data_IF_236006334674
#
_entry.id   IF_236006334674
#
_cell.length_a   1.000
_cell.length_b   1.000
_cell.length_c   1.000
_cell.angle_alpha   90.00
_cell.angle_beta   90.00
_cell.angle_gamma   90.00
#
_symmetry.space_group_name_H-M   'P 1'
#
loop_
_entity.id
_entity.type
_entity.pdbx_description
1 polymer ?
#
# COMPACT_ATOMS: atom_id res chain seq x y z
N UNK A 1 8.12 -34.19 43.80
CA UNK A 1 7.18 -33.72 42.86
C UNK A 1 7.39 -34.05 41.52
N UNK A 2 7.14 -35.17 40.76
CA UNK A 2 7.53 -35.51 39.50
C UNK A 2 6.90 -34.65 38.73
N UNK A 3 7.35 -33.97 37.52
CA UNK A 3 6.08 -33.56 36.46
C UNK A 3 5.94 -35.04 35.66
N UNK A 4 5.13 -35.00 35.23
CA UNK A 4 4.91 -36.17 34.41
C UNK A 4 4.84 -35.13 33.14
N UNK A 5 5.44 -35.71 31.92
CA UNK A 5 5.40 -35.56 30.95
C UNK A 5 4.53 -36.17 29.92
N UNK A 6 3.21 -35.20 29.35
CA UNK A 6 2.56 -35.71 28.41
C UNK A 6 3.19 -36.25 27.24
N UNK A 7 2.75 -37.78 26.70
CA UNK A 7 3.15 -38.11 25.48
C UNK A 7 2.22 -38.33 24.78
N UNK A 8 2.13 -37.12 23.25
CA UNK A 8 1.18 -37.26 23.00
C UNK A 8 1.26 -38.27 21.31
N UNK A 9 0.31 -39.02 21.36
CA UNK A 9 0.25 -40.34 20.00
C UNK A 9 1.04 -40.03 18.66
N UNK A 10 1.68 -40.08 18.08
CA UNK A 10 2.13 -40.43 16.20
C UNK A 10 0.91 -40.88 16.26
N UNK A 11 0.13 -39.69 15.48
CA UNK A 11 -1.13 -40.65 14.23
C UNK A 11 -0.38 -40.55 13.02
N UNK A 12 -0.06 -41.93 12.67
CA UNK A 12 -0.04 -42.46 11.29
C UNK A 12 -1.25 -42.42 10.60
N UNK A 13 -0.94 -41.27 9.32
CA UNK A 13 -2.23 -41.64 8.32
C UNK A 13 -1.42 -42.94 7.26
N UNK A 14 -2.56 -43.32 7.05
CA UNK A 14 -2.62 -44.40 5.76
C UNK A 14 -2.43 -43.15 4.45
N UNK A 15 -1.38 -43.48 3.92
CA UNK A 15 -1.30 -43.76 2.08
C UNK A 15 0.11 -41.78 2.15
N UNK A 16 1.22 -41.89 1.83
CA UNK A 16 2.18 -41.55 1.36
C UNK A 16 2.29 -41.35 -0.04
N UNK A 17 1.08 -40.62 -1.01
CA UNK A 17 1.88 -40.33 -2.16
C UNK A 17 3.50 -39.57 -1.71
N UNK A 18 4.30 -40.56 -2.58
CA UNK A 18 5.55 -40.35 -3.11
C UNK A 18 5.83 -39.09 -3.38
N UNK A 19 6.28 -37.88 -2.69
CA UNK A 19 6.64 -36.81 -2.71
C UNK A 19 8.06 -37.16 -3.52
N UNK A 20 8.32 -36.21 -5.01
CA UNK A 20 9.67 -36.43 -5.29
C UNK A 20 10.53 -35.90 -4.50
N UNK A 21 11.39 -37.03 -3.75
CA UNK A 21 12.67 -36.83 -2.75
C UNK A 21 13.53 -36.29 -2.70
N UNK A 22 14.22 -35.61 -4.12
CA UNK A 22 15.30 -34.80 -4.66
C UNK A 22 14.71 -33.52 -4.50
N UNK A 23 13.48 -32.86 -4.40
CA UNK A 23 13.61 -31.42 -4.43
C UNK A 23 13.59 -30.89 -2.90
N UNK A 24 13.06 -31.77 -1.81
CA UNK A 24 13.01 -31.12 -0.71
C UNK A 24 14.26 -31.16 0.30
N UNK A 25 15.25 -31.78 -0.03
CA UNK A 25 16.79 -32.00 0.40
C UNK A 25 17.27 -30.62 -0.17
N UNK A 26 16.86 -29.85 -0.84
CA UNK A 26 17.74 -28.32 -1.21
C UNK A 26 16.95 -27.05 -0.23
N UNK A 27 15.76 -27.10 -0.32
CA UNK A 27 14.81 -26.24 0.81
C UNK A 27 15.44 -25.32 1.89
N UNK A 28 16.20 -24.74 1.54
CA UNK A 28 16.58 -23.31 3.03
C UNK A 28 15.56 -22.77 3.58
N UNK A 29 14.87 -23.42 4.38
CA UNK A 29 13.76 -22.73 4.97
C UNK A 29 12.38 -23.18 5.26
N UNK A 30 11.74 -22.69 5.77
CA UNK A 30 10.09 -23.35 6.06
C UNK A 30 9.41 -22.15 5.23
N UNK A 31 9.70 -20.79 4.76
CA UNK A 31 8.97 -19.48 4.91
C UNK A 31 9.06 -19.67 3.39
N UNK A 32 7.83 -18.94 2.87
CA UNK A 32 7.57 -19.17 1.08
C UNK A 32 7.60 -17.25 1.08
N UNK A 33 8.58 -17.05 0.52
CA UNK A 33 8.30 -15.68 -0.23
C UNK A 33 6.93 -15.19 -0.94
N UNK A 34 6.60 -13.90 -0.80
CA UNK A 34 5.80 -13.67 -1.55
C UNK A 34 6.58 -12.59 -2.91
N UNK A 35 5.97 -12.79 -4.37
CA UNK A 35 6.13 -12.09 -4.97
C UNK A 35 7.88 -12.44 -5.38
N UNK A 36 8.03 -13.72 -5.30
CA UNK A 36 9.48 -14.55 -5.50
C UNK A 36 9.22 -15.56 -6.31
N UNK A 37 10.62 -15.92 -7.12
CA UNK A 37 10.98 -16.96 -7.73
C UNK A 37 11.60 -17.53 -6.52
N UNK A 38 10.50 -18.92 -5.77
CA UNK A 38 11.19 -19.22 -4.97
C UNK A 38 12.57 -20.68 -5.46
N UNK A 39 12.76 -20.77 -6.38
CA UNK A 39 14.31 -21.48 -6.95
C UNK A 39 15.41 -20.52 -7.19
N UNK A 40 15.08 -19.47 -7.17
CA UNK A 40 16.20 -18.29 -7.32
C UNK A 40 16.38 -17.75 -5.65
N UNK A 41 15.72 -17.96 -4.65
CA UNK A 41 15.81 -17.43 -3.71
C UNK A 41 16.42 -18.79 -2.53
N UNK A 42 16.59 -20.41 -2.71
CA UNK A 42 16.80 -21.12 -2.40
C UNK A 42 18.24 -20.86 -3.00
N UNK A 43 18.60 -20.49 -4.02
CA UNK A 43 19.98 -20.59 -4.68
C UNK A 43 20.63 -19.69 -4.03
N UNK A 44 20.40 -18.10 -3.89
CA UNK A 44 21.10 -17.74 -3.44
C UNK A 44 20.94 -17.02 -2.03
N UNK A 45 19.84 -17.62 -0.92
CA UNK A 45 19.69 -17.52 0.42
C UNK A 45 18.87 -15.97 0.21
N UNK A 46 17.88 -15.94 1.05
CA UNK A 46 17.58 -14.49 1.84
C UNK A 46 18.21 -13.32 2.23
N UNK A 47 17.53 -12.25 1.75
CA UNK A 47 18.43 -10.80 1.85
C UNK A 47 17.74 -10.40 3.87
N UNK A 48 18.47 -10.74 5.15
CA UNK A 48 17.49 -10.90 6.02
C UNK A 48 17.82 -9.42 6.67
N UNK A 49 17.29 -8.91 6.85
CA UNK A 49 17.31 -7.51 7.85
C UNK A 49 16.79 -7.81 9.15
N UNK A 50 17.85 -7.59 10.12
CA UNK A 50 17.39 -8.02 11.61
C UNK A 50 17.48 -6.75 12.58
N UNK A 51 17.83 -5.59 11.57
CA UNK A 51 17.13 -4.40 13.26
C UNK A 51 16.98 -3.01 11.90
N UNK A 52 16.52 -1.94 12.60
CA UNK A 52 16.07 -1.01 11.86
C UNK A 52 15.98 0.42 12.91
N UNK A 53 16.39 1.57 11.99
CA UNK A 53 16.90 2.82 13.27
C UNK A 53 16.77 4.49 12.26
N UNK A 54 15.94 5.07 12.37
CA UNK A 54 16.04 5.92 11.26
C UNK A 54 15.25 5.28 10.13
N UNK A 55 16.60 6.21 8.99
CA UNK A 55 16.33 5.94 7.83
C UNK A 55 17.41 4.49 7.67
N UNK A 56 17.62 3.87 8.76
CA UNK A 56 18.71 2.49 7.83
C UNK A 56 18.42 1.49 8.55
N UNK A 57 19.05 0.27 7.65
CA UNK A 57 18.45 -1.34 8.39
C UNK A 57 20.02 -1.89 8.45
N UNK A 58 20.02 -3.14 9.28
CA UNK A 58 21.10 -3.92 9.03
C UNK A 58 20.75 -5.34 8.56
N UNK A 59 21.29 -6.02 7.83
CA UNK A 59 20.97 -6.99 7.60
C UNK A 59 21.96 -8.51 8.71
N UNK A 60 21.69 -9.39 8.66
CA UNK A 60 22.45 -10.80 9.43
C UNK A 60 23.73 -10.79 9.84
N UNK A 61 24.42 -9.68 8.88
CA UNK A 61 25.81 -10.13 8.80
C UNK A 61 26.34 -8.74 9.79
N UNK A 62 25.43 -7.96 10.05
CA UNK A 62 25.50 -6.08 10.69
C UNK A 62 26.31 -5.61 9.37
N UNK A 63 25.92 -5.76 8.06
CA UNK A 63 26.13 -4.62 7.09
C UNK A 63 25.29 -3.59 7.40
N UNK A 64 25.29 -2.11 7.19
CA UNK A 64 24.40 -1.21 7.32
C UNK A 64 23.65 -0.65 5.53
N UNK A 65 22.39 -0.83 5.44
CA UNK A 65 21.62 0.27 4.17
C UNK A 65 20.97 0.98 4.49
N UNK A 66 20.95 2.12 3.86
CA UNK A 66 19.98 3.31 3.55
C UNK A 66 19.22 2.58 3.24
N UNK A 67 17.84 2.38 3.95
CA UNK A 67 16.61 2.01 3.24
C UNK A 67 15.83 2.99 3.05
N UNK A 68 15.58 3.05 1.19
CA UNK A 68 15.24 3.76 0.48
C UNK A 68 13.84 3.35 0.12
N UNK A 69 12.95 2.59 0.67
CA UNK A 69 11.85 1.91 0.42
C UNK A 69 11.06 2.59 1.72
N UNK A 70 11.66 2.64 2.76
CA UNK A 70 10.67 2.93 4.10
C UNK A 70 10.18 1.31 4.03
N UNK A 71 10.80 0.40 4.09
CA UNK A 71 10.44 -1.15 4.39
C UNK A 71 9.95 -1.50 3.22
N UNK A 72 8.38 -0.68 2.42
CA UNK A 72 7.63 -0.79 1.67
C UNK A 72 7.00 -0.10 1.71
N UNK A 73 6.69 0.98 1.26
CA UNK A 73 6.11 2.24 1.84
C UNK A 73 5.66 3.06 2.83
N UNK A 74 5.78 1.72 3.92
CA UNK A 74 5.36 2.28 5.30
C UNK A 74 6.03 2.74 6.43
N UNK A 75 7.36 2.75 6.84
CA UNK A 75 7.77 3.23 7.49
C UNK A 75 8.34 5.35 7.62
N UNK A 76 6.76 5.78 7.46
CA UNK A 76 6.88 7.23 7.60
C UNK A 76 7.78 8.03 8.46
N UNK A 77 7.55 7.65 9.45
CA UNK A 77 7.81 7.94 10.86
C UNK A 77 9.57 7.73 11.08
N UNK A 78 10.24 6.22 10.25
CA UNK A 78 11.10 6.04 10.03
C UNK A 78 11.44 4.64 11.30
N UNK A 79 12.24 3.79 11.76
CA UNK A 79 12.61 2.63 12.39
C UNK A 79 13.03 2.99 13.65
N UNK A 80 12.67 1.75 14.40
CA UNK A 80 12.71 2.19 16.08
C UNK A 80 12.49 2.95 16.69
N UNK A 81 10.96 3.42 16.25
CA UNK A 81 10.26 4.04 17.61
C UNK A 81 10.19 3.74 19.09
N UNK A 82 10.30 3.79 19.77
CA UNK A 82 10.47 2.54 20.73
C UNK A 82 8.85 3.72 21.63
N UNK A 83 8.48 4.59 21.05
CA UNK A 83 7.04 5.23 21.84
C UNK A 83 5.83 4.20 21.29
N UNK A 84 5.83 4.10 19.78
CA UNK A 84 4.93 2.92 18.90
C UNK A 84 5.55 2.24 19.72
N UNK A 85 6.09 0.94 20.01
CA UNK A 85 6.55 0.04 20.34
C UNK A 85 5.46 -0.06 22.32
N UNK A 86 5.87 0.50 22.86
CA UNK A 86 5.58 0.90 23.98
C UNK A 86 3.37 1.23 24.41
N UNK A 87 3.17 2.15 23.24
CA UNK A 87 1.95 2.36 23.03
C UNK A 87 0.94 0.43 22.48
N UNK A 88 1.78 0.24 21.74
CA UNK A 88 1.17 -1.02 21.52
C UNK A 88 1.42 -2.15 22.27
N UNK A 89 2.42 -2.18 23.48
CA UNK A 89 2.75 -3.05 24.67
C UNK A 89 1.84 -3.04 25.26
N UNK A 90 0.99 -1.54 26.42
CA UNK A 90 0.38 -1.09 27.17
C UNK A 90 -1.27 -1.30 26.83
N UNK A 91 -1.33 -1.25 25.35
CA UNK A 91 -2.83 -1.99 24.93
C UNK A 91 -2.64 -2.96 24.90
N UNK A 92 -1.89 -4.06 24.75
CA UNK A 92 -1.97 -5.47 24.69
C UNK A 92 -2.32 -5.63 25.90
N UNK A 93 -1.34 -5.02 27.10
CA UNK A 93 -1.30 -5.41 27.94
C UNK A 93 -3.02 -5.07 29.35
N UNK A 94 -3.86 -4.29 28.11
CA UNK A 94 -5.09 -3.89 28.54
C UNK A 94 -6.18 -4.61 27.89
N UNK A 95 -6.35 -4.91 26.60
CA UNK A 95 -6.82 -5.16 26.45
C UNK A 95 -6.72 -5.46 24.74
N UNK A 96 -6.19 -6.97 24.49
CA UNK A 96 -5.19 -7.55 22.92
C UNK A 96 -6.08 -6.77 21.81
N UNK A 97 -7.70 -7.36 21.58
CA UNK A 97 -8.78 -7.09 20.91
C UNK A 97 -9.74 -7.69 21.41
N UNK A 98 -10.85 -7.05 20.93
CA UNK A 98 -12.06 -7.89 20.67
C UNK A 98 -13.39 -7.62 19.65
N UNK A 99 -14.00 -8.18 19.64
CA UNK A 99 -15.01 -7.72 18.20
C UNK A 99 -15.24 -7.00 17.58
N UNK A 100 -14.87 -6.82 16.35
CA UNK A 100 -15.70 -4.59 15.91
C UNK A 100 -16.67 -5.67 15.00
N UNK A 101 -17.65 -6.51 15.24
CA UNK A 101 -19.10 -6.96 14.62
C UNK A 101 -20.56 -6.82 15.90
N UNK A 102 -21.27 -6.16 14.98
CA UNK A 102 -22.31 -5.21 15.13
C UNK A 102 -22.03 -4.31 16.19
N UNK A 103 -22.37 -4.64 17.62
CA UNK A 103 -22.48 -3.47 18.50
C UNK A 103 -21.39 -3.10 19.10
N UNK A 104 -20.39 -4.00 19.09
CA UNK A 104 -18.97 -4.28 19.62
C UNK A 104 -17.91 -3.21 18.86
N UNK A 105 -17.08 -2.84 20.06
CA UNK A 105 -15.66 -2.15 19.59
C UNK A 105 -14.99 -2.14 20.47
N UNK A 106 -13.33 -2.05 20.77
CA UNK A 106 -12.89 -1.42 21.62
C UNK A 106 -12.43 0.50 21.43
N UNK A 107 -12.80 0.75 22.71
CA UNK A 107 -12.54 2.09 23.07
C UNK A 107 -11.08 2.88 21.82
N UNK A 108 -10.38 2.37 22.37
CA UNK A 108 -9.42 2.92 21.38
C UNK A 108 -8.98 2.93 19.85
N UNK A 109 -10.20 1.96 19.41
CA UNK A 109 -10.71 1.58 17.56
C UNK A 109 -11.71 2.62 17.35
N UNK A 110 -12.25 3.16 18.39
CA UNK A 110 -13.53 4.35 18.46
C UNK A 110 -12.64 5.45 18.35
N UNK A 111 -11.79 5.93 19.12
CA UNK A 111 -10.57 6.97 19.05
C UNK A 111 -10.10 7.30 18.31
N UNK A 112 -9.47 5.76 17.38
CA UNK A 112 -8.95 5.83 16.27
C UNK A 112 -9.80 6.60 14.80
N UNK A 113 -11.23 6.05 14.88
CA UNK A 113 -11.71 6.33 13.87
C UNK A 113 -11.96 7.70 13.45
N UNK A 114 -12.52 8.65 15.39
CA UNK A 114 -12.81 9.69 15.23
C UNK A 114 -11.69 10.36 14.88
N UNK A 115 -10.40 10.20 15.11
CA UNK A 115 -9.72 10.73 14.80
C UNK A 115 -8.73 11.12 13.49
N UNK A 116 -8.89 9.79 12.85
CA UNK A 116 -8.97 9.38 11.35
C UNK A 116 -10.12 10.45 10.60
N UNK A 117 -11.35 10.49 10.89
CA UNK A 117 -12.44 11.50 10.55
C UNK A 117 -12.15 12.60 10.37
N UNK A 118 -11.44 13.52 11.79
CA UNK A 118 -10.80 14.85 11.24
C UNK A 118 -9.93 14.75 10.45
N UNK A 119 -9.05 14.10 10.12
CA UNK A 119 -8.22 14.30 8.80
C UNK A 119 -8.64 14.02 7.47
N UNK A 120 -9.88 13.60 7.47
CA UNK A 120 -10.62 13.13 5.69
C UNK A 120 -10.81 14.30 5.05
N UNK A 121 -10.72 13.69 3.85
CA UNK A 121 -10.88 14.84 2.78
C UNK A 121 -12.25 15.09 2.72
N UNK A 122 -13.01 14.11 3.25
CA UNK A 122 -14.42 14.45 2.75
C UNK A 122 -15.36 14.44 4.42
N UNK A 123 -15.64 16.29 4.60
CA UNK A 123 -15.75 16.09 6.49
C UNK A 123 -16.74 14.82 6.98
N UNK A 124 -17.36 14.34 7.32
CA UNK A 124 -18.27 13.58 7.88
C UNK A 124 -17.96 12.34 7.39
N UNK A 125 -17.05 11.86 7.04
CA UNK A 125 -16.58 10.17 6.29
C UNK A 125 -16.41 9.19 7.68
N UNK A 126 -17.19 8.11 7.34
CA UNK A 126 -17.01 7.45 8.34
C UNK A 126 -16.35 6.36 7.90
N UNK A 127 -15.26 5.40 8.91
CA UNK A 127 -14.08 5.28 8.82
C UNK A 127 -14.61 3.63 8.78
N UNK A 128 -14.18 2.59 7.93
CA UNK A 128 -14.02 0.92 8.31
C UNK A 128 -12.54 0.29 8.38
N UNK A 129 -12.05 -0.46 9.44
CA UNK A 129 -10.99 -1.03 9.07
C UNK A 129 -11.08 -2.23 8.92
N UNK A 130 -9.56 -2.34 8.24
CA UNK A 130 -8.69 -3.57 7.80
C UNK A 130 -8.21 -4.29 8.10
N UNK A 131 -7.49 -5.12 7.48
CA UNK A 131 -5.97 -6.05 7.76
C UNK A 131 -4.86 -4.90 7.51
N UNK A 132 -5.23 -4.66 6.10
CA UNK A 132 -4.14 -3.96 5.01
C UNK A 132 -4.42 -3.26 3.65
N UNK A 133 -3.52 -3.14 2.90
CA UNK A 133 -4.32 -2.69 1.93
C UNK A 133 -4.98 -3.43 0.73
N UNK A 134 -5.29 -4.53 0.43
CA UNK A 134 -5.63 -5.38 -0.37
C UNK A 134 -7.04 -6.14 0.19
N UNK A 135 -7.35 -6.03 2.14
CA UNK A 135 -8.55 -5.71 2.30
C UNK A 135 -9.10 -4.64 2.19
N UNK A 136 -8.81 -3.55 1.79
CA UNK A 136 -9.23 -2.03 1.74
C UNK A 136 -9.92 -1.89 0.73
N UNK A 137 -8.95 -2.44 -0.82
CA UNK A 137 -9.47 -2.57 -1.75
C UNK A 137 -10.73 -3.07 -1.94
N UNK A 138 -10.76 -4.76 -1.21
CA UNK A 138 -11.72 -5.16 -1.56
C UNK A 138 -12.97 -5.03 -0.95
N UNK A 139 -12.61 -4.15 0.51
CA UNK A 139 -14.26 -4.04 0.99
C UNK A 139 -14.31 -2.62 -0.08
N UNK A 140 -13.79 -1.90 -0.80
CA UNK A 140 -14.08 -0.62 -1.33
C UNK A 140 -14.84 -1.09 -2.71
N UNK A 141 -14.47 -2.13 -3.15
CA UNK A 141 -15.20 -2.90 -4.39
C UNK A 141 -16.45 -3.30 -4.26
N UNK A 142 -16.26 -4.07 -2.90
CA UNK A 142 -17.56 -4.85 -2.61
C UNK A 142 -18.78 -3.54 -1.86
N UNK A 143 -18.10 -2.32 -1.11
CA UNK A 143 -19.31 -1.82 -0.92
C UNK A 143 -19.83 -0.77 -1.88
N UNK A 144 -18.83 -0.38 -3.35
CA UNK A 144 -19.28 -0.17 -4.31
C UNK A 144 -20.67 -0.58 -4.59
N UNK A 145 -20.70 -2.07 -4.94
CA UNK A 145 -21.53 -2.51 -5.78
C UNK A 145 -22.62 -2.65 -4.98
N UNK A 146 -22.66 -2.56 -3.26
CA UNK A 146 -23.61 -2.69 -2.83
C UNK A 146 -24.08 -1.64 -2.10
N UNK A 147 -24.16 -0.29 -2.30
CA UNK A 147 -23.91 1.02 -2.12
C UNK A 147 -25.02 1.22 -3.63
N UNK A 148 -24.73 0.75 -4.96
CA UNK A 148 -25.66 0.81 -6.22
C UNK A 148 -27.00 -0.18 -5.59
N UNK A 149 -27.18 -0.77 -5.05
CA UNK A 149 -28.06 -2.20 -4.41
C UNK A 149 -28.98 -1.09 -3.84
N UNK A 150 -28.59 -0.92 -2.73
CA UNK A 150 -29.32 0.40 -1.86
C UNK A 150 -29.71 1.34 -2.21
N UNK A 151 -29.52 2.13 -3.36
CA UNK A 151 -29.96 3.27 -3.65
C UNK A 151 -30.91 3.05 -5.04
N UNK A 152 -31.45 1.69 -5.06
CA UNK A 152 -32.20 0.79 -5.97
C UNK A 152 -31.66 0.70 -7.79
N UNK A 153 -29.98 0.87 -7.88
CA UNK A 153 -29.54 1.16 -9.11
C UNK A 153 -28.77 -0.39 -9.24
N UNK A 154 -29.20 -1.60 -8.95
CA UNK A 154 -28.19 -2.84 -8.85
C UNK A 154 -27.71 -3.37 -10.00
N UNK A 155 -27.83 -2.72 -11.05
CA UNK A 155 -27.33 -2.69 -12.23
C UNK A 155 -26.16 -2.57 -12.74
N UNK A 156 -25.52 -1.35 -11.73
CA UNK A 156 -24.14 -1.03 -11.42
C UNK A 156 -23.07 -1.55 -11.20
N UNK A 157 -22.63 -2.63 -11.52
CA UNK A 157 -21.95 -3.48 -11.15
C UNK A 157 -20.37 -3.53 -11.52
N UNK A 158 -20.09 -2.51 -12.88
CA UNK A 158 -18.03 -2.61 -13.48
C UNK A 158 -17.59 -1.54 -12.46
N UNK A 159 -16.68 -2.74 -12.19
CA UNK A 159 -15.44 -1.54 -11.59
C UNK A 159 -14.45 -1.40 -12.03
N UNK A 160 -13.87 -0.01 -12.65
CA UNK A 160 -12.90 0.18 -13.46
C UNK A 160 -11.31 0.93 -12.88
N UNK A 161 -10.20 -0.20 -13.08
CA UNK A 161 -9.47 0.09 -12.84
C UNK A 161 -8.11 0.57 -13.90
N UNK A 162 -6.93 1.07 -14.22
CA UNK A 162 -6.45 1.28 -15.13
C UNK A 162 -5.00 0.68 -15.16
N UNK A 163 -4.62 0.74 -16.52
CA UNK A 163 -3.01 0.24 -16.76
C UNK A 163 -1.97 0.68 -15.56
N UNK A 164 -1.31 -0.32 -15.67
CA UNK A 164 0.05 0.13 -14.90
C UNK A 164 -0.41 -0.31 -12.91
N UNK A 165 -1.40 0.29 -12.80
CA UNK A 165 -2.18 0.40 -11.68
C UNK A 165 -1.54 -1.07 -10.86
N UNK A 166 -1.95 -0.99 -9.48
CA UNK A 166 -1.43 -1.78 -7.91
C UNK A 166 -2.70 -1.97 -7.32
N UNK A 167 -3.35 -2.73 -6.88
CA UNK A 167 -4.53 -2.46 -6.18
C UNK A 167 -4.24 -3.51 -4.64
N UNK A 168 -3.46 -4.38 -4.72
CA UNK A 168 -3.64 -5.28 -3.60
C UNK A 168 -3.66 -6.40 -4.56
N UNK A 169 -3.78 -7.61 -3.74
CA UNK A 169 -3.58 -9.04 -3.94
C UNK A 169 -4.93 -10.12 -3.84
N UNK A 170 -6.07 -9.55 -3.31
CA UNK A 170 -7.12 -10.32 -3.04
C UNK A 170 -7.90 -10.00 -4.65
N UNK A 171 -9.07 -11.01 -4.90
CA UNK A 171 -9.36 -11.32 -6.22
C UNK A 171 -9.89 -9.59 -6.61
N UNK A 172 -10.30 -8.79 -6.63
CA UNK A 172 -10.99 -7.30 -6.70
C UNK A 172 -9.77 -6.66 -7.45
N UNK A 173 -8.89 -6.49 -6.14
CA UNK A 173 -7.43 -5.94 -6.06
C UNK A 173 -7.36 -6.55 -7.19
N UNK A 174 -6.25 -8.09 -7.61
CA UNK A 174 -5.76 -8.32 -8.44
C UNK A 174 -6.31 -8.02 -9.62
N UNK A 175 -8.07 -8.18 -9.95
CA UNK A 175 -9.05 -7.86 -10.90
C UNK A 175 -8.63 -6.55 -11.65
N UNK A 176 -8.60 -5.76 -10.52
CA UNK A 176 -8.46 -4.11 -11.21
C UNK A 176 -6.87 -3.91 -11.99
N UNK A 177 -5.92 -4.62 -11.61
CA UNK A 177 -4.30 -4.23 -11.56
C UNK A 177 -4.58 -4.47 -12.95
N UNK A 178 -2.91 -3.20 -13.11
CA UNK A 178 -3.14 -3.11 -14.45
C UNK A 178 -1.66 -3.63 -15.06
N UNK A 179 -1.25 -4.58 -14.28
CA UNK A 179 -0.12 -4.95 -14.19
C UNK A 179 -0.36 -6.48 -14.52
N UNK A 180 0.05 -7.06 -15.79
CA UNK A 180 -0.97 -8.35 -16.39
C UNK A 180 0.06 -9.54 -15.66
N UNK A 181 1.33 -9.57 -15.35
CA UNK A 181 2.02 -10.82 -14.56
C UNK A 181 1.26 -11.14 -12.87
N UNK A 182 0.42 -9.99 -12.69
CA UNK A 182 -0.07 -10.05 -11.33
C UNK A 182 -1.69 -11.19 -11.96
N UNK A 183 -1.98 -11.59 -13.07
CA UNK A 183 -3.07 -11.83 -13.51
C UNK A 183 -2.88 -13.48 -14.26
N UNK A 184 -1.48 -13.92 -13.95
CA UNK A 184 -1.16 -15.21 -15.00
C UNK A 184 -1.60 -15.99 -13.76
N UNK A 185 -2.04 -16.82 -14.53
CA UNK A 185 -1.94 -18.59 -13.77
C UNK A 185 -3.30 -18.75 -12.62
N UNK A 186 -4.23 -17.55 -12.79
CA UNK A 186 -5.06 -17.39 -11.65
C UNK A 186 -6.47 -17.20 -12.17
N UNK A 187 -6.61 -18.06 -13.26
CA UNK A 187 -7.38 -18.06 -14.43
C UNK A 187 -9.07 -17.14 -13.67
N UNK A 188 -9.95 -17.39 -14.60
CA UNK A 188 -11.10 -16.24 -14.17
C UNK A 188 -10.92 -15.45 -13.12
N UNK A 189 -10.71 -14.03 -13.18
CA UNK A 189 -10.79 -13.53 -12.11
C UNK A 189 -12.43 -12.54 -11.94
N UNK A 190 -12.30 -11.70 -11.61
CA UNK A 190 -13.77 -10.98 -10.56
C UNK A 190 -14.42 -10.28 -12.58
N UNK A 191 -15.43 -10.88 -12.65
CA UNK A 191 -16.21 -10.54 -13.79
C UNK A 191 -17.03 -9.17 -13.29
N UNK A 192 -16.89 -8.73 -14.71
CA UNK A 192 -17.16 -7.08 -14.76
C UNK A 192 -15.99 -5.83 -13.83
N UNK A 193 -14.66 -6.47 -14.19
CA UNK A 193 -13.49 -5.50 -14.13
C UNK A 193 -13.57 -5.24 -15.40
N UNK A 194 -12.75 -3.80 -15.32
CA UNK A 194 -12.76 -3.15 -16.99
C UNK A 194 -11.17 -2.26 -16.15
N UNK A 195 -10.49 -2.39 -16.71
CA UNK A 195 -9.50 -1.57 -17.33
C UNK A 195 -9.18 -0.14 -18.44
N UNK A 196 -8.73 0.96 -18.13
CA UNK A 196 -8.55 2.49 -19.19
C UNK A 196 -7.23 2.48 -19.27
N UNK A 197 -6.78 3.64 -19.71
CA UNK A 197 -5.19 4.15 -19.76
C UNK A 197 -5.14 4.88 -18.94
N UNK A 198 -3.89 4.89 -17.98
CA UNK A 198 -3.93 5.18 -16.89
C UNK A 198 -3.22 6.95 -17.05
N UNK A 199 -2.98 7.17 -17.87
CA UNK A 199 -2.62 8.88 -18.21
C UNK A 199 -3.72 9.63 -19.56
N UNK A 200 -4.37 8.47 -19.68
CA UNK A 200 -5.38 9.34 -20.50
C UNK A 200 -7.40 9.06 -20.27
N UNK A 201 -7.39 10.51 -19.28
CA UNK A 201 -9.03 10.31 -18.42
C UNK A 201 -9.95 10.54 -20.08
N UNK A 202 -9.70 10.14 -21.21
CA UNK A 202 -10.59 10.41 -22.42
C UNK A 202 -11.06 8.85 -22.37
N UNK A 203 -9.85 7.91 -22.30
CA UNK A 203 -10.25 6.78 -22.06
C UNK A 203 -11.44 5.94 -20.75
N UNK A 204 -11.47 6.79 -19.82
CA UNK A 204 -12.56 6.25 -19.05
C UNK A 204 -13.73 6.57 -19.42
N UNK A 205 -13.90 8.11 -20.20
CA UNK A 205 -15.37 8.31 -20.85
C UNK A 205 -15.54 7.80 -22.03
N UNK A 206 -14.80 6.86 -22.55
CA UNK A 206 -14.96 6.03 -23.81
C UNK A 206 -15.35 4.82 -23.31
N UNK A 207 -14.90 4.67 -22.42
CA UNK A 207 -14.98 3.42 -21.73
C UNK A 207 -16.72 3.16 -21.19
N UNK A 208 -17.22 4.43 -20.44
CA UNK A 208 -18.40 4.90 -19.84
C UNK A 208 -19.40 5.00 -20.72
N UNK A 209 -19.22 5.67 -21.93
CA UNK A 209 -19.94 5.74 -23.02
C UNK A 209 -20.46 4.15 -23.78
N UNK A 210 -19.40 3.66 -24.11
CA UNK A 210 -19.68 2.37 -24.72
C UNK A 210 -20.70 1.09 -23.69
N UNK A 211 -20.31 1.29 -22.65
CA UNK A 211 -20.86 0.13 -21.61
C UNK A 211 -22.30 0.50 -20.73
N UNK A 212 -22.22 2.10 -20.74
CA UNK A 212 -23.33 2.70 -20.48
C UNK A 212 -23.18 2.92 -18.78
N UNK A 213 -23.01 4.51 -18.74
CA UNK A 213 -23.19 4.62 -17.05
C UNK A 213 -23.76 3.72 -16.12
N UNK A 214 -25.06 3.91 -16.79
CA UNK A 214 -26.14 3.12 -15.67
C UNK A 214 -25.69 1.81 -15.39
N UNK A 215 -24.26 1.03 -15.78
CA UNK A 215 -23.61 -0.27 -15.58
C UNK A 215 -22.29 0.03 -14.52
N UNK A 216 -21.71 1.46 -14.71
CA UNK A 216 -20.68 1.49 -14.05
C UNK A 216 -20.45 1.98 -12.57
N UNK A 217 -19.71 1.06 -11.70
CA UNK A 217 -20.39 1.23 -10.57
C UNK A 217 -19.29 2.29 -9.39
N UNK A 218 -17.90 2.08 -10.23
CA UNK A 218 -16.86 2.60 -9.47
C UNK A 218 -15.83 2.77 -10.62
N UNK A 219 -14.69 3.83 -10.30
CA UNK A 219 -13.58 3.88 -10.61
C UNK A 219 -12.07 4.29 -9.70
N UNK A 220 -11.21 3.37 -9.67
CA UNK A 220 -10.18 3.15 -8.45
C UNK A 220 -9.21 3.97 -9.50
N UNK A 221 -8.53 4.58 -8.44
CA UNK A 221 -7.51 5.97 -8.95
C UNK A 221 -6.23 5.83 -7.80
N UNK A 222 -5.25 5.09 -8.15
CA UNK A 222 -4.17 5.48 -7.24
C UNK A 222 -3.59 7.11 -7.50
N UNK A 223 -3.69 8.39 -6.95
CA UNK A 223 -2.99 9.47 -6.94
C UNK A 223 -1.58 9.53 -8.21
N UNK A 224 -0.59 8.83 -7.36
CA UNK A 224 0.61 8.41 -7.66
C UNK A 224 0.87 6.46 -8.23
N UNK A 225 0.71 6.00 -9.26
CA UNK A 225 0.97 4.70 -9.25
C UNK A 225 2.19 4.55 -8.94
N UNK A 226 1.65 3.47 -7.59
CA UNK A 226 3.33 3.02 -6.97
C UNK A 226 3.67 1.96 -7.69
N UNK A 227 3.39 0.52 -6.98
CA UNK A 227 3.84 -0.62 -7.70
C UNK A 227 4.12 -1.16 -8.94
N UNK A 228 3.66 -0.48 -10.05
CA UNK A 228 3.76 -0.16 -11.22
C UNK A 228 4.97 0.27 -12.15
N UNK A 229 5.37 0.83 -11.28
CA UNK A 229 6.72 1.93 -12.05
C UNK A 229 6.62 3.17 -11.70
N UNK A 230 6.07 3.58 -10.23
CA UNK A 230 6.14 5.13 -9.70
C UNK A 230 5.88 6.31 -11.24
N UNK A 231 4.13 6.16 -11.53
CA UNK A 231 4.16 7.14 -12.60
C UNK A 231 2.92 8.25 -11.46
N UNK A 232 3.69 9.26 -11.96
CA UNK A 232 2.94 10.95 -11.84
C UNK A 232 1.87 10.69 -12.73
N UNK A 233 0.73 11.22 -12.20
CA UNK A 233 -0.40 11.42 -12.94
C UNK A 233 -0.37 12.80 -14.04
N UNK A 234 -0.47 12.82 -15.13
CA UNK A 234 -0.52 13.71 -15.67
C UNK A 234 -1.44 15.28 -15.70
N UNK A 235 -0.70 16.64 -15.37
CA UNK A 235 -1.47 17.72 -15.24
C UNK A 235 -2.96 17.94 -15.57
N UNK A 236 -3.89 18.41 -14.40
CA UNK A 236 -5.16 17.91 -14.59
C UNK A 236 -6.01 16.90 -14.62
N UNK A 237 -4.70 15.86 -14.67
CA UNK A 237 -5.56 14.30 -14.90
C UNK A 237 -6.24 14.07 -14.05
N UNK A 238 -5.77 13.77 -12.81
CA UNK A 238 -7.10 13.84 -11.50
C UNK A 238 -8.06 14.15 -11.23
N UNK A 239 -8.16 15.31 -11.58
CA UNK A 239 -9.43 16.81 -11.97
C UNK A 239 -10.44 15.82 -12.60
N UNK A 240 -9.87 15.57 -14.10
CA UNK A 240 -10.60 15.46 -15.22
C UNK A 240 -11.10 14.07 -14.65
N UNK A 241 -10.42 12.86 -14.80
CA UNK A 241 -11.14 11.52 -14.34
C UNK A 241 -12.25 12.10 -12.99
N UNK A 242 -12.17 12.85 -11.87
CA UNK A 242 -13.03 13.38 -10.92
C UNK A 242 -14.06 13.49 -11.33
N UNK A 243 -14.13 14.74 -12.48
CA UNK A 243 -15.30 15.44 -13.19
C UNK A 243 -16.21 14.29 -13.74
N UNK A 244 -15.29 13.18 -14.55
CA UNK A 244 -15.93 12.54 -15.23
C UNK A 244 -17.13 11.08 -14.93
N UNK A 245 -16.43 10.99 -13.47
CA UNK A 245 -17.14 10.39 -12.05
C UNK A 245 -18.35 10.85 -11.67
N UNK A 246 -18.11 12.26 -11.52
CA UNK A 246 -18.96 12.99 -11.22
C UNK A 246 -20.58 13.28 -12.17
N UNK A 247 -20.04 13.38 -13.39
CA UNK A 247 -20.74 13.84 -14.24
C UNK A 247 -21.90 12.67 -15.34
N UNK A 248 -21.18 11.24 -14.50
CA UNK A 248 -21.62 10.04 -15.21
C UNK A 248 -22.59 9.05 -13.99
N UNK A 249 -22.58 10.04 -12.20
CA UNK A 249 -22.70 8.97 -11.47
C UNK A 249 -22.51 7.64 -10.84
N UNK A 250 -20.69 8.09 -10.82
CA UNK A 250 -19.86 6.82 -10.95
C UNK A 250 -19.20 7.35 -9.73
N UNK A 251 -18.95 6.28 -8.76
CA UNK A 251 -18.35 6.59 -7.31
C UNK A 251 -17.19 6.09 -7.63
N UNK A 252 -16.50 7.63 -6.81
CA UNK A 252 -14.60 7.64 -7.59
C UNK A 252 -13.97 7.27 -6.01
N UNK A 253 -13.51 6.42 -6.61
CA UNK A 253 -12.08 5.58 -5.05
C UNK A 253 -10.96 5.85 -5.18
N UNK A 254 -10.38 6.64 -4.52
CA UNK A 254 -8.86 7.05 -4.38
C UNK A 254 -8.35 5.65 -3.55
N UNK A 255 -7.51 5.39 -4.35
CA UNK A 255 -6.23 4.42 -3.67
C UNK A 255 -5.06 5.20 -2.57
N UNK A 256 -5.44 5.30 -1.57
CA UNK A 256 -4.33 6.57 -0.85
C UNK A 256 -3.20 5.05 0.16
N UNK A 257 -3.50 3.92 -0.39
CA UNK A 257 -2.44 3.13 0.24
C UNK A 257 -1.18 3.08 0.43
N UNK A 258 -0.21 4.12 -0.41
CA UNK A 258 0.48 4.59 -1.32
C UNK A 258 0.80 6.15 -0.38
N UNK A 259 -0.07 6.69 -1.28
CA UNK A 259 0.04 8.16 -1.37
C UNK A 259 -0.47 8.91 -0.12
N UNK A 260 -1.31 8.28 1.11
CA UNK A 260 -1.67 8.45 2.55
C UNK A 260 -0.53 8.93 3.30
N UNK A 261 -0.77 9.64 4.53
CA UNK A 261 0.13 9.48 5.47
C UNK A 261 1.39 10.76 5.24
N UNK A 262 1.33 11.59 4.23
CA UNK A 262 2.38 12.43 4.27
C UNK A 262 3.04 12.35 2.98
N UNK A 263 3.08 10.68 2.54
CA UNK A 263 3.30 10.33 0.96
C UNK A 263 3.33 11.32 0.08
N UNK A 264 2.37 11.62 -0.37
CA UNK A 264 2.04 13.22 -1.24
C UNK A 264 2.71 14.06 -1.14
N UNK A 265 3.55 14.80 0.15
CA UNK A 265 3.98 15.91 -0.06
C UNK A 265 2.61 17.00 -0.32
N UNK A 266 3.38 18.30 -0.12
CA UNK A 266 2.61 19.67 -0.09
C UNK A 266 2.16 19.93 1.31
N UNK A 267 2.41 19.28 2.30
CA UNK A 267 1.77 19.51 3.73
C UNK A 267 0.53 18.87 3.95
N UNK A 268 0.39 17.70 3.12
CA UNK A 268 -1.26 16.92 2.83
C UNK A 268 -1.11 15.86 3.59
N UNK A 269 -1.87 15.31 4.08
CA UNK A 269 -2.22 14.01 4.93
C UNK A 269 -2.64 12.82 3.61
N UNK A 270 -3.25 13.62 2.22
CA UNK A 270 -3.87 12.78 1.35
C UNK A 270 -4.00 13.39 0.49
N UNK A 271 -3.59 12.65 -0.95
CA UNK A 271 -3.40 12.88 -2.41
C UNK A 271 -4.67 13.85 -2.42
N UNK A 272 -6.14 13.22 -1.84
CA UNK A 272 -7.46 13.76 -2.15
C UNK A 272 -7.29 15.40 -1.61
N UNK A 273 -6.66 15.29 -0.58
CA UNK A 273 -6.79 17.12 0.14
C UNK A 273 -5.82 17.43 -0.93
N UNK A 274 -4.51 17.37 -1.10
CA UNK A 274 -4.16 18.13 -1.71
C UNK A 274 -4.34 18.81 -3.31
N UNK A 275 -5.10 17.29 -3.83
CA UNK A 275 -5.77 17.93 -5.64
C UNK A 275 -7.29 17.83 -5.49
N UNK A 276 -7.65 18.41 -3.86
CA UNK A 276 -9.18 18.61 -3.73
C UNK A 276 -10.05 17.89 -4.74
N UNK A 277 -9.82 16.14 -4.62
CA UNK A 277 -10.75 14.74 -5.32
C UNK A 277 -11.76 14.65 -4.72
N UNK A 278 -12.39 14.79 -3.36
CA UNK A 278 -13.08 14.97 -2.27
C UNK A 278 -13.88 13.42 -3.00
N UNK A 279 -12.97 12.30 -2.64
CA UNK A 279 -13.67 11.03 -3.19
C UNK A 279 -14.95 10.28 -2.72
N UNK A 280 -15.65 9.71 -2.93
CA UNK A 280 -16.70 8.84 -2.45
C UNK A 280 -16.32 7.24 -1.49
N UNK A 281 -14.94 7.14 -1.97
CA UNK A 281 -14.48 6.32 -0.64
C UNK A 281 -13.06 6.65 -1.33
N UNK A 282 -11.91 6.13 -0.01
CA UNK A 282 -10.47 6.10 0.01
C UNK A 282 -9.95 4.65 0.56
N UNK A 283 -9.49 4.05 -0.03
CA UNK A 283 -8.53 3.20 0.37
C UNK A 283 -7.37 3.72 1.11
N UNK A 284 -6.69 3.11 2.09
CA UNK A 284 -5.24 3.04 2.93
C UNK A 284 -4.62 2.00 3.85
N UNK A 285 -3.80 2.43 4.31
CA UNK A 285 -2.84 1.28 4.79
C UNK A 285 -1.63 1.57 4.86
N UNK A 286 -0.76 1.17 5.16
CA UNK A 286 0.89 1.70 4.90
C UNK A 286 1.38 2.54 5.86
N UNK A 287 0.94 3.64 5.51
CA UNK A 287 1.68 4.89 6.56
C UNK A 287 0.69 5.11 7.58
N UNK A 288 -0.68 4.26 7.73
CA UNK A 288 -1.43 4.57 9.01
C UNK A 288 -0.89 4.19 10.40
N UNK A 289 -0.22 3.01 9.99
CA UNK A 289 1.23 2.39 11.55
C UNK A 289 2.28 2.81 11.46
N UNK A 290 2.96 3.40 9.99
CA UNK A 290 4.22 2.98 9.48
C UNK A 290 4.74 1.92 9.45
N UNK A 291 4.13 0.92 9.56
CA UNK A 291 4.67 -0.92 9.72
C UNK A 291 4.75 -0.83 10.70
N UNK A 292 4.32 -0.51 11.64
CA UNK A 292 4.82 -1.00 13.47
C UNK A 292 3.79 -2.33 13.17
N UNK A 293 2.27 -2.31 13.04
CA UNK A 293 1.28 -2.97 12.77
C UNK A 293 0.84 -2.86 12.09
N UNK A 294 0.09 -4.50 11.33
CA UNK A 294 -0.58 -4.52 9.96
C UNK A 294 -1.90 -3.75 10.52
N UNK A 295 -2.30 -3.08 9.77
CA UNK A 295 -3.92 -1.89 9.92
C UNK A 295 -3.68 -1.66 8.33
N UNK A 296 -5.45 -1.79 7.51
CA UNK A 296 -5.90 -0.73 6.60
C UNK A 296 -7.11 -0.08 7.59
N UNK A 297 -7.87 0.80 6.48
CA UNK A 297 -9.02 1.48 6.23
C UNK A 297 -9.73 1.89 5.13
N UNK A 298 -10.74 1.83 5.30
CA UNK A 298 -11.95 2.71 3.73
C UNK A 298 -12.33 3.86 4.64
N UNK A 299 -11.83 4.56 4.19
CA UNK A 299 -12.85 6.20 4.51
C UNK A 299 -14.10 6.31 3.84
N UNK A 300 -15.02 6.43 3.99
CA UNK A 300 -16.80 6.43 3.29
C UNK A 300 -17.32 7.70 4.00
N UNK A 301 -17.43 8.47 1.99
CA UNK A 301 -17.94 9.72 2.48
C UNK A 301 -19.40 9.81 3.28
N UNK A 302 -20.19 10.80 3.56
CA UNK A 302 -21.90 10.72 3.76
C UNK A 302 -22.47 10.26 2.72
N UNK A 303 -22.34 10.37 1.69
CA UNK A 303 -22.99 10.57 0.31
C UNK A 303 -23.35 8.33 0.26
N UNK A 304 -22.07 7.93 0.53
CA UNK A 304 -21.98 6.34 0.72
C UNK A 304 -22.85 5.78 1.66
N UNK A 305 -22.14 6.22 2.39
CA UNK A 305 -22.60 5.85 4.22
C UNK A 305 -24.23 5.56 4.58
N UNK A 306 -24.52 7.07 4.11
CA UNK A 306 -26.03 7.29 4.22
C UNK A 306 -27.17 6.35 4.28
N UNK A 307 -27.35 5.72 3.05
CA UNK A 307 -27.88 4.48 2.76
C UNK A 307 -28.11 3.63 3.64
N UNK A 308 -26.66 3.02 4.33
CA UNK A 308 -26.82 2.12 5.40
C UNK A 308 -27.00 2.42 7.26
N UNK A 309 -27.27 3.42 7.00
CA UNK A 309 -27.66 3.90 8.25
C UNK A 309 -29.39 4.38 8.86
N UNK A 310 -30.19 4.36 6.86
CA UNK A 310 -31.22 4.44 7.08
C UNK A 310 -31.99 3.41 8.01
N UNK A 311 -31.31 2.70 8.52
CA UNK A 311 -31.94 1.34 9.31
C UNK A 311 -32.72 -0.05 8.00
N UNK A 312 -32.43 -1.10 8.36
CA UNK A 312 -32.77 -2.12 8.00
C UNK A 312 -32.07 -2.85 7.16
N UNK A 313 -30.92 -2.52 6.68
CA UNK A 313 -29.79 -2.50 6.24
C UNK A 313 -28.63 -3.35 6.30
N UNK A 314 -28.47 -4.49 6.10
CA UNK A 314 -27.26 -5.08 6.62
C UNK A 314 -25.59 -5.28 5.50
N UNK A 315 -24.52 -4.54 6.24
CA UNK A 315 -23.50 -4.39 5.84
C UNK A 315 -22.55 -6.33 6.18
N UNK A 316 -22.84 -7.24 5.54
CA UNK A 316 -22.54 -8.12 5.73
C UNK A 316 -21.14 -8.03 4.98
N UNK A 317 -20.61 -8.04 5.66
CA UNK A 317 -18.89 -7.83 5.38
C UNK A 317 -17.93 -7.25 6.93
N UNK A 318 -16.89 -7.72 6.65
CA UNK A 318 -16.21 -7.37 8.02
C UNK A 318 -14.90 -8.28 8.54
N UNK A 319 -13.98 -8.42 9.05
CA UNK A 319 -12.47 -8.95 8.66
C UNK A 319 -12.54 -9.13 10.67
N UNK A 320 -12.02 -10.07 10.67
CA UNK A 320 -12.31 -10.77 12.27
C UNK A 320 -11.13 -9.41 12.99
N UNK A 321 -9.85 -9.48 12.52
CA UNK A 321 -9.19 -8.83 13.07
C UNK A 321 -9.04 -7.45 12.74
N UNK A 322 -10.59 -6.71 12.34
CA UNK A 322 -10.46 -5.05 11.84
C UNK A 322 -10.42 -4.60 12.69
N UNK A 323 -9.78 -3.22 12.66
CA UNK A 323 -9.75 -2.33 14.48
C UNK A 323 -9.09 -2.89 15.38
N UNK A 324 -8.09 -3.70 14.92
CA UNK A 324 -7.26 -4.23 15.82
C UNK A 324 -6.82 -3.74 17.22
N UNK A 325 -7.16 -4.04 18.63
CA UNK A 325 -7.04 -2.85 19.47
C UNK A 325 -5.52 -2.18 19.47
N UNK A 326 -4.53 -3.05 19.60
CA UNK A 326 -2.83 -2.96 19.64
C UNK A 326 -2.58 -2.15 18.10
N UNK A 327 -3.30 -2.55 17.07
CA UNK A 327 -2.90 -1.56 16.12
C UNK A 327 -3.59 -0.33 15.71
N UNK A 328 -4.28 -0.11 16.84
CA UNK A 328 -5.24 1.10 16.85
C UNK A 328 -4.50 1.96 17.92
N UNK A 329 -3.44 1.66 18.71
CA UNK A 329 -2.89 2.33 19.59
C UNK A 329 -1.89 2.38 19.01
N UNK A 330 -0.91 1.59 18.07
CA UNK A 330 0.20 2.15 17.31
C UNK A 330 -0.21 3.12 16.25
N UNK A 331 -1.26 3.41 15.59
CA UNK A 331 -2.03 4.36 14.76
C UNK A 331 -1.98 5.35 15.29
N UNK A 332 -2.75 5.83 16.34
CA UNK A 332 -2.85 7.09 17.64
C UNK A 332 -1.25 7.42 17.46
N UNK A 333 -0.27 6.53 18.32
CA UNK A 333 0.85 7.01 18.69
C UNK A 333 1.65 7.56 17.10
N UNK A 334 1.41 6.81 15.89
CA UNK A 334 2.10 7.14 14.43
C UNK A 334 1.47 8.53 14.02
N UNK A 335 0.01 8.88 14.26
CA UNK A 335 -0.28 10.02 14.06
C UNK A 335 0.52 10.96 15.18
N UNK A 336 0.56 10.76 16.56
CA UNK A 336 0.77 11.75 17.25
C UNK A 336 2.28 12.27 16.54
N UNK A 337 3.34 11.26 16.36
CA UNK A 337 4.92 11.65 16.26
C UNK A 337 4.78 12.10 14.38
N UNK A 338 3.70 11.87 13.83
CA UNK A 338 3.64 12.73 12.53
C UNK A 338 3.19 14.28 12.89
N UNK A 339 2.38 14.61 13.77
CA UNK A 339 1.67 15.93 14.18
C UNK A 339 3.03 16.62 14.81
N UNK A 340 3.64 16.05 15.38
CA UNK A 340 4.65 16.15 17.04
C UNK A 340 6.08 16.89 15.65
N UNK A 341 6.13 16.10 15.42
CA UNK A 341 7.39 16.30 14.55
C UNK A 341 7.63 16.95 13.64
N UNK A 342 6.05 17.40 12.86
CA UNK A 342 5.92 17.97 11.65
C UNK A 342 6.43 17.60 10.11
N UNK A 343 6.21 16.21 10.27
CA UNK A 343 6.27 15.63 9.31
C UNK A 343 5.88 15.33 7.93
N UNK A 344 4.67 15.82 7.73
CA UNK A 344 4.09 16.06 6.51
C UNK A 344 5.15 17.49 5.81
N UNK A 345 5.29 18.31 6.90
CA UNK A 345 6.70 19.39 6.30
C UNK A 345 7.66 18.91 5.77
N UNK A 346 8.27 17.95 6.22
CA UNK A 346 9.56 17.10 6.36
C UNK A 346 9.49 16.23 4.69
N UNK A 347 7.86 15.52 4.46
CA UNK A 347 7.97 14.85 3.46
C UNK A 347 7.91 15.83 2.17
N UNK A 348 7.36 16.79 2.32
CA UNK A 348 7.36 17.99 1.07
C UNK A 348 8.60 18.70 0.95
N UNK A 349 9.79 18.55 1.64
CA UNK A 349 11.27 19.22 1.97
C UNK A 349 11.72 17.49 1.03
N UNK A 350 11.22 16.77 1.47
CA UNK A 350 12.26 15.45 0.58
C UNK A 350 11.42 15.65 -0.46
N UNK A 351 10.33 15.87 -1.32
CA UNK A 351 9.68 16.38 -2.84
C UNK A 351 10.98 16.89 -3.06
N UNK A 352 11.51 18.00 -2.64
CA UNK A 352 12.15 18.82 -3.42
C UNK A 352 13.33 18.51 -3.36
N UNK A 353 14.24 17.71 -2.25
CA UNK A 353 15.46 17.29 -2.23
C UNK A 353 15.51 16.33 -3.18
N UNK A 354 14.93 15.13 -3.17
CA UNK A 354 14.80 13.76 -4.67
C UNK A 354 14.68 14.83 -5.56
N UNK A 355 13.95 15.02 -6.06
CA UNK A 355 14.22 15.93 -7.08
C UNK A 355 15.72 16.79 -7.94
N UNK A 356 16.06 17.75 -6.65
CA UNK A 356 17.33 18.56 -6.71
C UNK A 356 18.55 17.62 -6.94
N UNK A 357 18.65 15.99 -6.15
CA UNK A 357 19.75 15.37 -5.65
C UNK A 357 19.94 14.09 -6.74
N UNK A 358 18.72 13.30 -6.99
CA UNK A 358 18.67 12.52 -8.01
C UNK A 358 18.09 12.59 -9.22
N UNK A 359 17.52 14.33 -9.69
CA UNK A 359 17.18 14.62 -11.13
C UNK A 359 18.60 14.07 -11.93
N UNK A 360 19.58 14.73 -11.84
CA UNK A 360 20.99 14.77 -12.75
C UNK A 360 21.37 13.01 -12.78
N UNK A 361 20.57 12.10 -11.87
CA UNK A 361 21.17 10.29 -12.57
C UNK A 361 21.13 10.31 -13.90
N UNK A 362 19.79 11.02 -14.35
CA UNK A 362 19.37 10.91 -15.96
C UNK A 362 20.66 10.69 -16.92
N UNK A 363 21.96 11.26 -16.63
CA UNK A 363 22.91 11.83 -17.39
C UNK A 363 23.75 10.41 -16.96
N UNK A 364 23.25 9.21 -16.24
CA UNK A 364 24.26 8.13 -16.07
C UNK A 364 23.44 7.09 -17.71
N UNK A 365 24.57 6.59 -18.03
CA UNK A 365 24.42 5.57 -19.46
C UNK A 365 23.38 4.60 -19.40
N UNK A 366 23.35 4.07 -17.68
CA UNK A 366 21.84 3.04 -17.35
C UNK A 366 20.27 3.66 -16.90
N UNK A 367 20.96 4.89 -17.48
CA UNK A 367 18.97 5.59 -16.51
C UNK A 367 18.71 6.30 -17.91
N UNK A 368 17.43 5.78 -17.97
CA UNK A 368 16.59 6.56 -19.40
C UNK A 368 15.67 7.42 -18.29
N UNK A 369 14.92 7.72 -17.54
CA UNK A 369 14.60 8.22 -16.57
C UNK A 369 14.20 8.62 -15.48
N UNK A 370 14.10 9.73 -14.48
CA UNK A 370 14.06 9.83 -13.37
C UNK A 370 12.48 10.73 -13.13
N UNK A 371 11.71 9.96 -12.81
CA UNK A 371 9.85 10.73 -11.98
C UNK A 371 10.30 10.77 -10.77
N UNK A 372 9.89 12.37 -10.49
CA UNK A 372 10.30 13.22 -9.33
C UNK A 372 9.47 13.94 -9.27
N UNK A 373 9.63 14.85 -8.35
CA UNK A 373 8.70 16.39 -8.31
C UNK A 373 7.45 16.22 -7.59
N UNK A 374 7.04 15.09 -7.23
CA UNK A 374 5.70 15.08 -6.45
C UNK A 374 5.67 13.95 -5.71
N UNK A 375 5.46 14.10 -4.05
CA UNK A 375 5.67 13.56 -3.40
C UNK A 375 6.60 13.01 -2.92
N UNK A 376 7.46 12.96 -1.67
CA UNK A 376 8.11 12.09 -1.36
C UNK A 376 8.83 10.75 -1.91
N UNK A 377 8.66 10.82 -3.08
CA UNK A 377 8.84 9.29 -3.81
C UNK A 377 9.31 9.85 -5.33
N UNK A 378 10.55 8.75 -6.14
CA UNK A 378 11.21 8.77 -6.49
C UNK A 378 11.19 7.32 -7.81
N UNK A 379 11.53 7.63 -9.02
CA UNK A 379 11.43 6.45 -9.86
C UNK A 379 13.00 6.92 -10.64
N UNK A 380 13.78 5.74 -10.75
CA UNK A 380 14.98 6.03 -10.98
C UNK A 380 14.80 4.58 -12.09
N UNK A 381 14.59 5.38 -13.59
CA UNK A 381 14.12 3.94 -14.78
C UNK A 381 15.50 3.37 -15.52
N UNK A 382 15.37 2.69 -14.79
CA UNK A 382 16.75 1.78 -15.77
C UNK A 382 16.22 2.05 -17.74
N UNK A 383 17.55 2.14 -18.12
CA UNK A 383 17.43 1.95 -20.18
C UNK A 383 17.40 0.62 -20.31
N UNK A 384 17.80 -0.58 -19.35
CA UNK A 384 17.37 -1.23 -19.81
C UNK A 384 16.84 -2.30 -18.90
N UNK A 385 15.51 -2.56 -18.62
CA UNK A 385 14.94 -3.26 -17.54
C UNK A 385 15.19 -4.71 -17.07
N UNK A 386 15.80 -5.49 -17.83
CA UNK A 386 16.29 -6.98 -17.82
C UNK A 386 17.53 -6.76 -16.79
N UNK A 387 18.57 -5.06 -16.53
CA UNK A 387 19.07 -5.30 -15.76
C UNK A 387 18.81 -5.30 -14.63
N UNK A 388 17.61 -5.17 -13.77
CA UNK A 388 17.18 -4.68 -12.77
C UNK A 388 17.52 -5.86 -11.49
N UNK A 389 17.44 -6.56 -11.79
CA UNK A 389 18.32 -7.91 -10.92
C UNK A 389 19.56 -7.07 -10.50
N UNK A 390 20.42 -7.05 -11.59
CA UNK A 390 21.93 -6.64 -11.51
C UNK A 390 22.04 -4.98 -10.56
N UNK A 391 21.53 -4.30 -10.88
CA UNK A 391 21.61 -3.20 -10.44
C UNK A 391 20.78 -2.96 -8.84
N UNK A 392 20.03 -3.89 -8.43
CA UNK A 392 19.42 -4.02 -7.28
C UNK A 392 20.67 -4.57 -6.36
N UNK A 393 21.27 -5.89 -7.02
CA UNK A 393 22.36 -6.44 -6.32
C UNK A 393 23.64 -5.11 -6.41
N UNK A 394 23.81 -4.57 -7.67
CA UNK A 394 25.21 -3.37 -6.97
C UNK A 394 24.79 -3.17 -5.92
N UNK A 395 23.65 -1.86 -6.23
CA UNK A 395 23.09 -1.09 -4.88
C UNK A 395 23.19 -1.50 -3.64
N UNK A 396 22.81 -2.90 -2.85
CA UNK A 396 22.85 -3.45 -1.97
C UNK A 396 24.31 -3.39 -1.57
N UNK A 397 25.39 -3.77 -2.60
CA UNK A 397 27.01 -3.68 -2.46
C UNK A 397 27.18 -2.32 -1.87
N UNK A 398 26.57 -1.54 -2.42
CA UNK A 398 27.01 0.07 -1.91
C UNK A 398 26.31 0.65 -0.84
N UNK A 399 25.57 -0.30 -0.20
CA UNK A 399 25.01 -0.20 1.44
C UNK A 399 23.41 0.68 1.10
N UNK A 400 22.75 0.32 0.08
CA UNK A 400 21.43 0.34 -0.57
C UNK A 400 20.29 -0.47 -0.41
N UNK A 401 19.31 -0.60 -0.19
CA UNK A 401 18.23 -1.48 0.00
C UNK A 401 17.31 -0.94 -0.57
N UNK A 402 16.94 -0.99 -1.70
CA UNK A 402 16.13 -0.71 -2.89
C UNK A 402 15.47 -1.87 -3.71
N UNK A 403 14.32 -1.73 -4.54
CA UNK A 403 13.94 -2.79 -5.23
C UNK A 403 13.06 -2.29 -5.97
N UNK A 404 13.02 -2.99 -7.75
CA UNK A 404 12.75 -2.44 -9.21
C UNK A 404 11.02 -2.60 -8.74
N UNK A 405 10.55 -1.63 -9.28
CA UNK A 405 9.32 -1.86 -9.56
C UNK A 405 8.69 -1.30 -11.38
N UNK A 406 7.05 -2.33 -11.34
CA UNK A 406 6.86 -2.06 -12.90
C UNK A 406 8.18 -2.60 -13.70
N UNK A 407 8.20 -2.24 -14.80
CA UNK A 407 9.21 -2.44 -15.93
C UNK A 407 10.74 -2.13 -15.60
N UNK A 408 11.40 -2.47 -14.36
CA UNK A 408 12.76 -1.90 -13.85
C UNK A 408 13.03 -0.34 -13.56
N UNK A 409 11.92 0.11 -12.83
CA UNK A 409 12.23 1.53 -12.11
C UNK A 409 12.60 1.33 -10.61
N UNK A 410 13.45 1.69 -10.34
CA UNK A 410 14.78 1.54 -9.06
C UNK A 410 13.45 2.20 -7.93
N UNK A 411 12.69 2.24 -7.03
CA UNK A 411 12.29 2.45 -6.24
C UNK A 411 12.76 3.05 -5.16
N UNK A 412 12.54 5.07 -4.98
CA UNK A 412 12.64 5.73 -3.95
C UNK A 412 11.98 6.30 -2.97
N UNK A 413 11.57 5.98 -2.22
CA UNK A 413 10.28 6.15 -1.38
C UNK A 413 10.88 6.21 0.18
N UNK A 414 11.63 6.87 0.71
CA UNK A 414 12.45 6.84 1.97
C UNK A 414 11.40 7.49 3.24
N UNK A 415 11.82 6.94 4.28
CA UNK A 415 11.15 7.65 5.42
C UNK A 415 10.98 9.25 5.76
N UNK A 416 10.16 9.63 6.49
CA UNK A 416 10.35 11.07 6.07
C UNK A 416 11.49 11.85 7.64
N UNK A 417 12.07 10.93 7.87
CA UNK A 417 13.13 11.94 9.41
C UNK A 417 14.25 11.77 8.29
N UNK A 418 14.05 11.13 6.65
CA UNK A 418 15.65 11.08 5.72
C UNK A 418 16.14 12.59 5.54
N UNK A 419 17.44 13.06 5.92
CA UNK A 419 17.94 13.93 6.06
C UNK A 419 18.45 14.74 4.38
N UNK A 420 18.38 15.66 4.25
CA UNK A 420 18.93 16.45 3.13
C UNK A 420 20.68 15.80 2.89
N UNK A 421 21.14 15.94 3.58
CA UNK A 421 22.50 14.91 3.57
C UNK A 421 22.67 13.48 2.93
N UNK A 422 21.53 12.68 3.66
CA UNK A 422 21.38 11.16 3.10
C UNK A 422 20.90 11.14 1.59
N UNK A 423 20.01 12.01 1.17
CA UNK A 423 19.66 12.10 0.05
C UNK A 423 20.79 12.43 -1.25
N UNK A 424 21.27 12.81 -0.34
CA UNK A 424 22.87 13.48 -1.34
C UNK A 424 23.80 11.98 -1.18
N UNK A 425 24.19 11.82 -0.49
CA UNK A 425 24.52 10.44 -0.32
C UNK A 425 24.03 8.96 -1.04
N UNK A 426 23.03 9.02 -0.74
CA UNK A 426 22.09 8.34 -1.66
C UNK A 426 22.20 8.48 -3.36
N UNK A 427 22.51 9.71 -3.48
CA UNK A 427 23.13 10.10 -4.85
C UNK A 427 24.04 9.28 -5.22
N UNK A 428 25.42 9.61 -4.40
CA UNK A 428 26.32 9.71 -4.82
C UNK A 428 26.53 7.71 -4.72
N UNK A 429 25.91 7.02 -4.10
CA UNK A 429 25.77 5.83 -3.61
C UNK A 429 25.25 4.67 -4.97
N UNK A 430 23.97 5.34 -5.58
CA UNK A 430 23.24 5.13 -6.74
C UNK A 430 24.60 5.21 -7.92
N UNK A 431 24.94 6.44 -7.94
CA UNK A 431 26.16 6.78 -8.98
C UNK A 431 27.73 5.87 -9.49
N UNK A 432 28.00 5.52 -7.83
CA UNK A 432 28.88 4.41 -7.31
C UNK A 432 28.75 3.17 -8.37
N UNK A 433 27.16 2.84 -7.59
CA UNK A 433 26.56 1.45 -8.46
C UNK A 433 26.51 1.10 -10.16
N UNK A 434 26.05 2.36 -10.11
CA UNK A 434 25.33 2.19 -12.19
C UNK A 434 26.15 3.02 -12.84
N UNK A 435 26.66 4.06 -12.40
CA UNK A 435 27.85 4.14 -13.12
C UNK A 435 29.47 3.68 -13.04
#
# INVERSE_FOLDING_TARGET
MGRSRVVVPQVTLPGSVATPTGIIEHMSGSLWHGFADMGSVTASGPFVITRGEGTRVWDRDGNEYLDTTAGLWFTNIGHGRTEVAQAVADQLSTLAHYSGFGDLTADVTDALADRLATIAPVPGSKIFFTSGGSDSVDTAAKLARRYWVEVGRPEKTIIVGRTKAYHGMHVAGTSLAGIPSNHDGYGTLMPDAQTVEWDDAKSLLGLIERVGADKVAAFFCEPIIGAGGIYLPPAGYLAEVRQICRDNDVLFVADEVVTGFGRIGGDSWFASTRFDLQPDMMTTAKGLTSGYVPMGAVFIAPRVAEPFYAGGVWWRHGYTYGGHAGAAAAAMANLDIIEREGLLGEASRLEGDLADKLGPLVELDAVSEIRTGLGAVTAVQLADPATAPAAVGALRKHGVSTRAAGQGALQISPSFVMQTSEVGELADRITAALG
#
